data_IF_507547193659
#
_entry.id   IF_507547193659
#
_cell.length_a   1.000
_cell.length_b   1.000
_cell.length_c   1.000
_cell.angle_alpha   90.00
_cell.angle_beta   90.00
_cell.angle_gamma   90.00
#
_symmetry.space_group_name_H-M   'P 1'
#
loop_
_entity.id
_entity.type
_entity.pdbx_description
1 polymer ?
#
# COMPACT_ATOMS: atom_id res chain seq x y z
N UNK A 1 5.44 11.02 16.52
CA UNK A 1 4.79 9.56 16.57
C UNK A 1 6.37 8.87 16.28
N UNK A 2 6.27 7.49 17.21
CA UNK A 2 8.18 7.04 17.30
C UNK A 2 8.04 5.66 16.18
N UNK A 3 9.15 5.33 15.21
CA UNK A 3 9.06 4.07 14.78
C UNK A 3 9.56 3.04 15.39
N UNK A 4 9.04 2.02 15.40
CA UNK A 4 9.16 0.71 16.05
C UNK A 4 10.23 0.23 15.85
N UNK A 5 10.71 0.05 14.86
CA UNK A 5 12.39 -0.31 14.50
C UNK A 5 13.25 -0.17 15.20
N UNK A 6 13.58 2.08 15.24
CA UNK A 6 14.74 2.41 15.18
C UNK A 6 14.43 3.85 16.43
N UNK A 7 13.32 4.01 17.04
CA UNK A 7 12.73 4.99 18.29
C UNK A 7 13.11 6.23 17.05
N UNK A 8 12.93 6.48 15.96
CA UNK A 8 13.30 7.87 15.31
C UNK A 8 12.26 8.56 15.31
N UNK A 9 12.26 9.62 14.81
CA UNK A 9 10.56 10.29 14.61
C UNK A 9 10.34 10.43 13.11
N UNK A 10 9.17 10.16 13.20
CA UNK A 10 8.07 9.93 12.12
C UNK A 10 7.42 10.93 11.81
N UNK A 11 7.56 11.43 10.29
CA UNK A 11 6.79 12.53 9.74
C UNK A 11 6.05 12.30 8.36
N UNK A 12 4.68 12.66 8.80
CA UNK A 12 3.56 12.44 7.60
C UNK A 12 4.51 13.17 5.98
N UNK A 13 4.28 11.83 5.16
CA UNK A 13 4.46 11.63 3.48
C UNK A 13 3.72 10.94 3.22
N UNK A 14 3.94 10.49 2.11
CA UNK A 14 3.74 9.96 0.98
C UNK A 14 4.41 8.97 0.10
N UNK A 15 4.53 7.59 0.14
CA UNK A 15 5.04 6.61 -0.16
C UNK A 15 4.55 5.88 -1.07
N UNK A 16 4.87 4.29 -2.01
CA UNK A 16 4.27 3.40 -2.72
C UNK A 16 3.97 2.51 -2.08
N UNK A 17 2.80 2.07 -2.16
CA UNK A 17 2.56 0.94 -1.81
C UNK A 17 2.54 -0.55 -3.19
N UNK A 18 3.25 -1.30 -3.09
CA UNK A 18 2.92 -2.23 -4.23
C UNK A 18 2.78 -3.64 -3.45
N UNK A 19 2.08 -4.67 -4.33
CA UNK A 19 1.23 -6.06 -3.72
C UNK A 19 1.29 -6.87 -5.16
N UNK A 20 1.80 -8.27 -4.74
CA UNK A 20 1.57 -9.57 -6.58
C UNK A 20 0.73 -9.77 -5.48
N UNK A 21 -0.36 -10.04 -6.31
CA UNK A 21 -1.73 -11.02 -6.40
C UNK A 21 -2.16 -11.50 -7.60
N UNK A 22 -2.82 -12.34 -7.63
CA UNK A 22 -3.58 -13.03 -8.64
C UNK A 22 -2.78 -12.98 -9.79
N UNK A 23 -1.24 -12.93 -10.00
CA UNK A 23 -1.15 -13.01 -11.44
C UNK A 23 -1.04 -11.73 -12.10
N UNK A 24 -1.20 -10.76 -11.00
CA UNK A 24 -0.70 -9.16 -11.46
C UNK A 24 0.06 -8.65 -10.11
N UNK A 25 0.37 -7.61 -10.39
CA UNK A 25 1.46 -6.81 -9.60
C UNK A 25 0.95 -5.29 -9.77
N UNK A 26 0.42 -4.58 -8.19
CA UNK A 26 -0.09 -4.03 -8.41
C UNK A 26 0.59 -2.72 -7.71
N UNK A 27 0.72 -1.32 -8.01
CA UNK A 27 2.05 -0.49 -7.66
C UNK A 27 0.91 1.13 -7.10
N UNK A 28 0.68 1.13 -6.14
CA UNK A 28 -0.12 2.65 -5.67
C UNK A 28 0.95 3.30 -5.18
N UNK A 29 0.62 4.72 -5.88
CA UNK A 29 1.77 5.69 -5.39
C UNK A 29 1.02 6.78 -4.57
N UNK A 30 2.38 6.97 -4.10
CA UNK A 30 1.09 8.88 -3.19
C UNK A 30 0.23 8.17 -2.23
N UNK A 31 0.65 7.11 -1.44
CA UNK A 31 -0.20 6.48 -0.36
C UNK A 31 0.40 7.87 0.92
N UNK A 32 -1.02 8.10 1.45
CA UNK A 32 0.07 8.63 2.82
C UNK A 32 0.39 7.81 3.88
N UNK A 33 1.74 8.41 4.33
CA UNK A 33 1.68 7.58 5.76
C UNK A 33 2.65 8.58 6.36
N UNK A 34 2.85 7.86 7.58
CA UNK A 34 4.20 7.83 8.20
C UNK A 34 5.94 7.34 7.96
N UNK A 35 6.64 8.59 7.57
CA UNK A 35 7.89 7.51 7.36
C UNK A 35 8.93 8.51 8.18
N UNK A 36 9.66 7.27 8.83
CA UNK A 36 11.18 7.25 9.67
C UNK A 36 12.04 8.29 9.05
N UNK A 37 12.70 9.13 9.62
CA UNK A 37 14.04 10.07 9.29
C UNK A 37 14.49 9.34 9.54
N UNK A 38 14.77 8.31 10.01
CA UNK A 38 16.21 7.67 10.29
C UNK A 38 16.53 6.50 9.53
N UNK A 39 15.46 5.75 9.68
CA UNK A 39 15.38 3.89 8.59
C UNK A 39 14.43 4.12 7.32
N UNK A 40 13.98 4.78 7.08
CA UNK A 40 13.06 5.35 5.94
C UNK A 40 11.99 4.41 6.28
N UNK A 41 11.70 3.70 7.04
CA UNK A 41 10.29 2.89 7.29
C UNK A 41 8.65 3.35 6.85
N UNK A 42 8.38 2.66 6.44
CA UNK A 42 6.67 3.71 6.61
C UNK A 42 5.57 2.96 7.44
N UNK A 43 4.97 3.57 7.92
CA UNK A 43 3.64 3.38 8.73
C UNK A 43 2.52 4.06 8.14
N UNK A 44 1.76 3.17 7.97
CA UNK A 44 0.62 3.13 6.96
C UNK A 44 -0.69 3.19 8.11
N UNK A 45 -1.58 4.45 8.39
CA UNK A 45 -2.40 4.76 9.44
C UNK A 45 -3.80 3.22 8.65
N UNK A 46 -4.77 3.66 10.29
CA UNK A 46 -5.87 2.58 9.19
C UNK A 46 -6.83 3.24 8.17
N UNK A 47 -6.74 4.45 7.92
CA UNK A 47 -7.19 5.12 6.54
C UNK A 47 -6.78 4.57 5.05
N UNK A 48 -5.32 4.66 5.42
CA UNK A 48 -4.70 4.56 4.54
C UNK A 48 -4.76 3.14 3.53
N UNK A 49 -4.42 2.03 5.21
CA UNK A 49 -4.66 0.78 5.14
C UNK A 49 -6.49 0.02 4.29
N UNK A 50 -7.20 0.77 4.70
CA UNK A 50 -8.64 1.20 4.78
C UNK A 50 -8.61 1.29 2.49
N UNK A 51 -8.18 2.16 2.48
CA UNK A 51 -8.21 2.43 1.14
C UNK A 51 -7.44 1.78 0.28
N UNK A 52 -6.26 1.35 0.48
CA UNK A 52 -5.55 0.14 -0.22
C UNK A 52 -6.00 -1.17 -0.48
N UNK A 53 -6.42 -1.44 0.40
CA UNK A 53 -7.58 -2.85 0.41
C UNK A 53 -9.09 -2.25 -0.69
N UNK A 54 -9.48 -1.25 -0.66
CA UNK A 54 -10.31 -1.15 -1.50
C UNK A 54 -9.88 -1.21 -2.63
N UNK A 55 -8.76 -0.51 -3.25
CA UNK A 55 -8.53 -0.76 -4.48
C UNK A 55 -8.22 -1.68 -5.12
N UNK A 56 -7.54 -2.84 -3.62
CA UNK A 56 -6.92 -4.34 -4.02
C UNK A 56 -8.12 -4.55 -4.55
N UNK A 57 -9.07 -5.13 -3.72
CA UNK A 57 -10.44 -5.40 -3.79
C UNK A 57 -11.26 -4.90 -5.50
N UNK A 58 -11.00 -3.76 -6.06
CA UNK A 58 -11.61 -3.18 -7.08
C UNK A 58 -10.55 -4.09 -8.14
N UNK A 59 -9.35 -4.42 -8.03
CA UNK A 59 -8.81 -4.39 -9.15
C UNK A 59 -8.43 -6.36 -9.60
N UNK A 60 -8.50 -6.75 -7.84
CA UNK A 60 -9.13 -8.24 -7.73
C UNK A 60 -10.61 -8.41 -8.73
N UNK A 61 -11.10 -7.75 -8.44
CA UNK A 61 -12.70 -8.30 -9.03
C UNK A 61 -12.61 -8.06 -10.91
N UNK A 62 -12.13 -6.81 -11.49
CA UNK A 62 -11.56 -7.04 -12.70
C UNK A 62 -10.23 -7.45 -13.27
N UNK A 63 -9.96 -8.35 -12.35
CA UNK A 63 -8.48 -9.50 -12.94
C UNK A 63 -9.38 -10.69 -13.28
N UNK A 64 -10.35 -11.01 -11.96
CA UNK A 64 -11.68 -12.39 -12.18
C UNK A 64 -12.04 -12.61 -13.71
N UNK A 65 -12.59 -11.12 -13.83
CA UNK A 65 -13.82 -10.69 -14.94
C UNK A 65 -12.42 -11.07 -16.16
N UNK A 66 -11.76 -10.49 -16.08
CA UNK A 66 -10.69 -10.49 -17.40
C UNK A 66 -9.93 -11.71 -17.35
N UNK A 67 -9.73 -12.43 -16.32
CA UNK A 67 -9.50 -14.05 -16.40
C UNK A 67 -10.33 -14.93 -17.51
N UNK A 68 -11.89 -14.98 -16.15
CA UNK A 68 -13.20 -15.52 -17.13
C UNK A 68 -13.72 -15.67 -18.95
N UNK A 69 -12.92 -14.31 -19.54
CA UNK A 69 -13.42 -13.12 -20.30
C UNK A 69 -12.50 -13.96 -21.85
N UNK A 70 -11.32 -13.93 -21.33
CA UNK A 70 -9.75 -14.00 -21.97
C UNK A 70 -9.67 -15.46 -22.36
N UNK A 71 -10.31 -16.49 -21.98
CA UNK A 71 -10.43 -17.87 -21.93
C UNK A 71 -10.73 -18.48 -23.37
#
# INVERSE_FOLDING_TARGET
MECHYCKGKMVAGKTAYSVNRKGYHLVIDEVPAFVCTQCGEPYFEEKSIQLIQELISQVDERAEKIQAVGV
#
